data_IF_500095053923
#
_entry.id   IF_500095053923
#
_cell.length_a   1.000
_cell.length_b   1.000
_cell.length_c   1.000
_cell.angle_alpha   90.00
_cell.angle_beta   90.00
_cell.angle_gamma   90.00
#
_symmetry.space_group_name_H-M   'P 1'
#
loop_
_entity.id
_entity.type
_entity.pdbx_description
1 polymer ?
#
# COMPACT_ATOMS: atom_id res chain seq x y z
N UNK A 1 -37.36 83.66 10.41
CA UNK A 1 -37.41 81.85 10.59
C UNK A 1 -37.05 81.03 9.28
N UNK A 2 -36.04 80.05 9.83
CA UNK A 2 -35.27 79.21 9.61
C UNK A 2 -35.59 77.97 9.98
N UNK A 3 -36.54 77.20 9.01
CA UNK A 3 -36.72 75.96 9.06
C UNK A 3 -35.42 74.67 9.06
N UNK A 4 -35.34 74.25 10.03
CA UNK A 4 -34.39 73.48 10.12
C UNK A 4 -34.47 72.20 9.41
N UNK A 5 -34.36 71.06 8.62
CA UNK A 5 -34.41 70.35 8.13
C UNK A 5 -33.54 69.03 8.64
N UNK A 6 -34.14 68.46 9.46
CA UNK A 6 -33.54 66.84 10.48
C UNK A 6 -33.33 65.85 9.00
N UNK A 7 -32.48 65.49 8.96
CA UNK A 7 -32.08 64.43 7.97
C UNK A 7 -31.58 62.90 8.70
N UNK A 8 -33.19 62.21 8.68
CA UNK A 8 -32.65 60.91 9.16
C UNK A 8 -31.85 60.00 8.91
N UNK A 9 -30.43 59.88 9.45
CA UNK A 9 -29.96 58.59 9.05
C UNK A 9 -30.13 57.04 9.47
N UNK A 10 -30.88 56.47 7.88
CA UNK A 10 -31.05 55.02 7.95
C UNK A 10 -29.04 53.99 8.36
N UNK A 11 -29.38 53.60 9.93
CA UNK A 11 -28.45 52.97 10.09
C UNK A 11 -29.09 51.34 9.25
N UNK A 12 -28.68 50.68 8.28
CA UNK A 12 -28.34 49.61 8.12
C UNK A 12 -27.44 48.82 8.59
N UNK A 13 -28.04 47.55 9.68
CA UNK A 13 -27.00 46.61 10.23
C UNK A 13 -27.22 45.56 9.59
N UNK A 14 -25.78 45.10 8.90
CA UNK A 14 -25.43 44.39 8.42
C UNK A 14 -25.47 42.74 9.14
N UNK A 15 -26.29 41.97 9.29
CA UNK A 15 -26.15 40.98 10.18
C UNK A 15 -25.04 39.84 9.12
N UNK A 16 -23.31 40.04 9.85
CA UNK A 16 -23.05 38.77 9.09
C UNK A 16 -23.69 37.59 9.79
N UNK A 17 -24.55 36.53 8.86
CA UNK A 17 -24.89 34.88 9.02
C UNK A 17 -23.34 34.55 9.45
N UNK A 18 -22.53 34.17 10.17
CA UNK A 18 -21.50 32.89 9.67
C UNK A 18 -22.01 32.01 10.18
N UNK A 19 -22.28 31.61 8.86
CA UNK A 19 -22.12 30.08 8.97
C UNK A 19 -20.84 28.92 8.73
N UNK A 20 -21.13 28.94 10.43
CA UNK A 20 -20.18 27.87 10.46
C UNK A 20 -20.40 26.77 9.59
N UNK A 21 -19.46 25.93 9.00
CA UNK A 21 -19.19 24.85 8.35
C UNK A 21 -18.67 24.02 9.48
N UNK A 22 -19.75 23.52 10.44
CA UNK A 22 -18.88 21.95 11.08
C UNK A 22 -18.16 21.30 9.91
N UNK A 23 -16.80 21.48 9.55
CA UNK A 23 -16.68 20.56 8.88
C UNK A 23 -16.75 19.05 9.94
N UNK A 24 -17.34 17.98 9.02
CA UNK A 24 -17.78 16.44 9.49
C UNK A 24 -15.86 16.45 9.86
N UNK A 25 -15.09 16.24 10.79
CA UNK A 25 -13.84 15.52 11.10
C UNK A 25 -13.97 14.50 11.06
N UNK A 26 -13.61 14.01 10.19
CA UNK A 26 -13.99 11.77 10.04
C UNK A 26 -12.71 11.87 11.60
N UNK A 27 -13.45 11.38 11.79
CA UNK A 27 -13.23 10.67 13.75
C UNK A 27 -11.95 9.63 12.85
N UNK A 28 -10.51 10.12 14.04
CA UNK A 28 -9.48 9.47 13.58
C UNK A 28 -9.24 8.10 13.92
N UNK A 29 -8.63 6.85 13.08
CA UNK A 29 -8.56 5.86 13.39
C UNK A 29 -7.68 5.25 14.48
N UNK A 30 -6.93 6.57 14.85
CA UNK A 30 -6.32 6.06 15.74
C UNK A 30 -6.92 5.99 17.76
N UNK A 31 -7.89 6.52 17.28
CA UNK A 31 -9.05 5.56 18.96
C UNK A 31 -9.27 4.37 18.74
N UNK A 32 -8.93 3.55 17.33
CA UNK A 32 -8.80 1.89 17.26
C UNK A 32 -7.04 1.65 16.87
N UNK A 33 -6.87 0.87 17.54
CA UNK A 33 -5.60 0.27 17.06
C UNK A 33 -5.40 -0.22 15.67
N UNK A 34 -4.62 0.20 15.27
CA UNK A 34 -4.33 0.04 13.54
C UNK A 34 -3.37 -1.39 14.05
N UNK A 35 -4.43 -2.11 13.31
CA UNK A 35 -3.73 -3.60 13.38
C UNK A 35 -3.24 -4.80 12.41
N UNK A 36 -2.39 -3.78 11.22
CA UNK A 36 -2.22 -4.43 10.53
C UNK A 36 -0.74 -4.97 10.44
N UNK A 37 -0.46 -6.32 9.98
CA UNK A 37 0.79 -7.14 9.80
C UNK A 37 1.17 -6.35 8.77
N UNK A 38 2.66 -6.75 8.11
CA UNK A 38 3.11 -6.16 7.22
C UNK A 38 2.81 -5.03 6.93
N UNK A 39 2.76 -3.90 7.51
CA UNK A 39 2.38 -2.55 6.90
C UNK A 39 3.45 -2.28 6.18
N UNK A 40 2.72 -1.50 5.12
CA UNK A 40 3.86 -0.32 3.95
C UNK A 40 3.47 0.53 3.81
N UNK A 41 4.19 1.89 3.79
CA UNK A 41 3.68 2.96 3.89
C UNK A 41 4.23 3.67 2.13
N UNK A 42 3.18 4.46 1.70
CA UNK A 42 3.66 4.96 0.23
C UNK A 42 3.05 6.69 0.59
N UNK A 43 4.22 7.53 0.17
CA UNK A 43 4.38 8.66 0.14
C UNK A 43 3.97 9.36 -1.26
N UNK A 44 3.20 10.10 -0.88
CA UNK A 44 2.95 11.08 -2.59
C UNK A 44 2.52 12.70 -2.12
N UNK A 45 2.98 13.26 -2.85
CA UNK A 45 2.01 14.86 -2.60
C UNK A 45 1.95 15.30 -1.03
N UNK A 46 2.77 15.01 -0.10
CA UNK A 46 2.53 15.13 1.18
C UNK A 46 2.17 14.52 2.36
N UNK A 47 1.28 13.48 1.32
CA UNK A 47 0.59 12.49 2.28
C UNK A 47 0.61 11.20 2.20
N UNK A 48 0.72 10.48 3.36
CA UNK A 48 1.17 9.03 3.45
C UNK A 48 0.16 8.23 3.24
N UNK A 49 0.22 7.01 2.55
CA UNK A 49 -1.21 6.19 2.70
C UNK A 49 -0.38 4.57 3.08
N UNK A 50 -1.00 4.40 4.09
CA UNK A 50 -0.74 2.67 4.96
C UNK A 50 -1.74 1.90 4.55
N UNK A 51 -1.09 0.88 4.37
CA UNK A 51 -1.85 -0.53 4.20
C UNK A 51 -1.38 -1.81 4.35
N UNK A 52 -1.51 -2.63 5.18
CA UNK A 52 -0.97 -4.23 5.10
C UNK A 52 -1.99 -5.09 5.36
N UNK A 53 -1.26 -6.46 5.70
CA UNK A 53 -1.90 -7.24 6.27
C UNK A 53 -2.87 -7.38 7.00
N UNK A 54 -3.93 -8.22 6.81
CA UNK A 54 -5.76 -7.72 7.44
C UNK A 54 -6.27 -9.53 7.21
N UNK A 55 -6.12 -9.87 7.84
CA UNK A 55 -6.79 -11.12 8.38
C UNK A 55 -8.53 -11.01 8.60
N UNK A 56 -9.33 -10.19 8.25
CA UNK A 56 -10.52 -10.05 8.23
C UNK A 56 -11.53 -9.63 6.95
N UNK A 57 -12.51 -10.38 7.41
CA UNK A 57 -13.74 -10.51 6.26
C UNK A 57 -14.22 -8.36 5.78
N UNK A 58 -14.43 -8.15 4.93
CA UNK A 58 -13.99 -8.81 3.28
C UNK A 58 -12.74 -8.80 3.01
N UNK A 59 -12.01 -9.34 2.65
CA UNK A 59 -11.36 -9.67 2.28
C UNK A 59 -10.39 -9.22 1.25
N UNK A 60 -8.77 -8.81 1.64
CA UNK A 60 -8.56 -7.46 0.98
C UNK A 60 -7.90 -6.35 1.82
N UNK A 61 -6.94 -5.49 0.71
CA UNK A 61 -6.19 -4.86 1.29
C UNK A 61 -7.04 -3.59 1.44
N UNK A 62 -6.92 -2.68 2.47
CA UNK A 62 -7.73 -1.41 3.40
C UNK A 62 -6.45 -0.27 3.22
N UNK A 63 -7.29 1.04 3.15
CA UNK A 63 -6.20 1.95 3.21
C UNK A 63 -6.52 3.32 4.12
N UNK A 64 -5.69 3.25 5.03
CA UNK A 64 -5.48 4.89 5.43
C UNK A 64 -4.63 5.62 4.81
N UNK A 65 -5.10 7.46 5.38
CA UNK A 65 -4.30 8.38 4.91
C UNK A 65 -4.10 9.09 5.99
N UNK A 66 -2.99 9.95 5.72
CA UNK A 66 -2.41 10.79 6.91
C UNK A 66 -1.45 11.74 6.31
N UNK A 67 -1.41 13.34 6.90
CA UNK A 67 -0.32 14.15 6.86
C UNK A 67 0.34 14.22 7.88
N UNK A 68 0.38 13.60 8.38
CA UNK A 68 1.87 13.63 10.22
C UNK A 68 2.43 12.16 10.50
N UNK A 69 1.70 11.59 9.96
CA UNK A 69 2.49 10.15 10.37
C UNK A 69 1.39 9.29 11.77
N UNK A 70 0.71 10.30 12.58
CA UNK A 70 0.25 10.35 14.14
C UNK A 70 -1.29 10.11 13.74
N UNK A 71 -1.95 10.78 12.91
CA UNK A 71 -3.44 10.57 12.62
C UNK A 71 -3.69 10.33 11.41
N UNK A 72 -4.52 9.07 12.02
CA UNK A 72 -4.97 8.45 10.88
C UNK A 72 -5.97 8.02 9.85
N UNK A 73 -6.78 8.36 9.17
CA UNK A 73 -8.45 8.22 8.83
C UNK A 73 -8.22 7.75 7.24
N UNK A 74 -9.37 6.96 7.15
CA UNK A 74 -10.12 6.12 5.99
C UNK A 74 -10.43 7.30 4.76
N UNK A 75 -9.58 7.25 3.95
CA UNK A 75 -9.89 8.91 2.39
C UNK A 75 -11.23 9.01 2.56
N UNK A 76 -12.25 8.18 2.70
CA UNK A 76 -13.59 8.60 1.62
C UNK A 76 -14.22 9.00 3.06
N UNK A 77 -14.03 8.90 4.10
CA UNK A 77 -14.74 9.11 5.57
C UNK A 77 -15.53 7.83 5.31
N UNK A 78 -15.82 6.58 4.95
CA UNK A 78 -16.49 5.53 5.18
C UNK A 78 -15.09 4.70 6.27
N UNK A 79 -16.31 3.91 6.78
CA UNK A 79 -15.52 3.15 8.36
C UNK A 79 -14.21 1.62 7.43
N UNK A 80 -14.45 1.49 6.47
CA UNK A 80 -13.22 0.26 5.97
C UNK A 80 -13.02 1.19 4.30
N UNK A 81 -12.48 1.09 3.87
CA UNK A 81 -12.29 1.52 2.23
C UNK A 81 -10.85 0.54 1.49
N UNK A 82 -11.56 -0.68 0.40
CA UNK A 82 -10.80 -1.37 0.19
C UNK A 82 -9.95 -0.96 -1.38
N UNK A 83 -9.29 -0.61 -1.36
CA UNK A 83 -8.05 -0.69 -2.16
C UNK A 83 -7.81 -2.16 -3.68
N UNK A 84 -8.04 -2.66 -2.78
CA UNK A 84 -8.01 -4.14 -3.41
C UNK A 84 -8.82 -5.07 -2.83
N UNK A 85 -9.85 -5.79 -3.58
CA UNK A 85 -10.78 -6.97 -3.25
C UNK A 85 -10.51 -8.18 -3.76
N UNK A 86 -10.92 -9.12 -3.04
CA UNK A 86 -11.12 -10.41 -3.20
C UNK A 86 -11.87 -11.01 -4.00
N UNK A 87 -11.57 -11.44 -5.49
CA UNK A 87 -12.62 -11.98 -6.18
C UNK A 87 -12.83 -10.47 -7.14
N UNK A 88 -12.29 -9.51 -7.19
CA UNK A 88 -12.48 -7.78 -8.22
C UNK A 88 -11.86 -8.27 -9.06
N UNK A 89 -11.18 -9.37 -9.73
CA UNK A 89 -10.50 -9.12 -11.00
C UNK A 89 -9.04 -9.53 -9.82
N UNK A 90 -8.35 -10.29 -8.98
CA UNK A 90 -7.36 -10.31 -8.29
C UNK A 90 -7.59 -11.77 -8.04
N UNK A 91 -6.03 -12.60 -7.86
CA UNK A 91 -6.02 -13.61 -7.89
C UNK A 91 -5.99 -13.83 -6.49
N UNK A 92 -6.72 -15.24 -6.21
CA UNK A 92 -5.93 -15.91 -4.72
C UNK A 92 -7.35 -16.15 -4.24
N UNK A 93 -7.64 -16.98 -3.35
CA UNK A 93 -9.14 -17.45 -2.43
C UNK A 93 -8.43 -17.21 -0.89
N UNK A 94 -7.29 -17.09 -0.36
CA UNK A 94 -6.97 -16.97 0.45
C UNK A 94 -4.97 -16.31 1.16
N UNK A 95 -4.60 -15.64 2.54
CA UNK A 95 -3.14 -15.68 2.31
C UNK A 95 -2.96 -14.23 1.66
N UNK A 96 -3.99 -12.97 1.85
CA UNK A 96 -3.70 -11.67 1.01
C UNK A 96 -2.82 -10.67 2.31
N UNK A 97 -1.47 -11.33 2.47
CA UNK A 97 -0.57 -10.89 2.98
C UNK A 97 0.63 -9.69 2.01
N UNK A 98 1.34 -9.07 3.19
CA UNK A 98 2.62 -8.29 2.28
C UNK A 98 2.48 -7.54 1.38
N UNK A 99 1.43 -6.54 1.47
CA UNK A 99 1.16 -5.51 0.50
C UNK A 99 2.75 -4.37 -0.13
N UNK A 100 2.89 -4.17 -1.26
CA UNK A 100 3.73 -3.00 -1.22
C UNK A 100 3.50 -2.28 -2.81
N UNK A 101 3.31 -1.04 -2.44
CA UNK A 101 3.19 -0.30 -3.65
C UNK A 101 4.27 0.45 -4.20
N UNK A 102 4.12 0.17 -5.67
CA UNK A 102 4.72 0.81 -6.73
C UNK A 102 4.39 1.81 -7.55
N UNK A 103 5.17 3.02 -7.65
CA UNK A 103 4.38 3.81 -8.88
C UNK A 103 5.36 4.01 -9.99
N UNK A 104 4.95 3.48 -11.22
CA UNK A 104 5.56 4.35 -12.48
C UNK A 104 5.10 5.08 -13.60
N UNK A 105 5.44 5.88 -13.40
CA UNK A 105 5.04 7.20 -14.64
C UNK A 105 3.08 7.45 -14.44
N UNK A 106 1.89 6.95 -14.51
CA UNK A 106 1.07 7.26 -14.33
C UNK A 106 0.06 6.05 -13.71
N UNK A 107 0.90 5.10 -13.05
CA UNK A 107 0.20 3.92 -13.31
C UNK A 107 0.75 3.70 -11.63
N UNK A 108 -0.24 3.04 -10.58
CA UNK A 108 -0.04 2.64 -9.77
C UNK A 108 -0.07 0.86 -9.76
N UNK A 109 1.32 0.31 -9.10
CA UNK A 109 1.27 -1.08 -8.73
C UNK A 109 1.12 -1.19 -7.44
N UNK A 110 0.42 -2.51 -7.35
CA UNK A 110 0.37 -3.12 -6.01
C UNK A 110 0.42 -4.34 -6.11
N UNK A 111 2.02 -4.67 -5.74
CA UNK A 111 2.01 -6.35 -5.06
C UNK A 111 1.41 -7.18 -4.14
N UNK A 112 1.48 -7.82 -4.06
CA UNK A 112 0.71 -8.76 -2.72
C UNK A 112 0.68 -10.78 -2.96
N UNK A 113 0.88 -10.93 -1.99
CA UNK A 113 1.02 -12.80 -1.76
C UNK A 113 -0.42 -12.65 -1.65
N UNK A 114 -0.80 -14.12 -2.08
CA UNK A 114 -2.11 -14.95 -2.02
C UNK A 114 -2.03 -16.11 -2.47
N UNK A 115 -2.28 -17.06 -2.06
CA UNK A 115 -2.51 -18.88 -2.01
C UNK A 115 -0.84 -19.08 -1.97
N UNK A 116 -0.26 -18.31 -1.09
CA UNK A 116 1.20 -18.52 -1.30
C UNK A 116 2.15 -18.14 -2.67
N UNK A 117 1.50 -17.29 -3.50
CA UNK A 117 2.09 -16.47 -4.80
C UNK A 117 1.93 -15.53 -4.67
N UNK A 118 2.59 -14.57 -5.20
CA UNK A 118 3.13 -13.29 -5.57
C UNK A 118 2.71 -12.76 -6.65
N UNK A 119 1.82 -11.67 -6.81
CA UNK A 119 0.68 -11.17 -7.30
C UNK A 119 0.86 -9.62 -7.72
N UNK A 120 0.67 -9.32 -8.74
CA UNK A 120 0.93 -7.40 -9.22
C UNK A 120 -0.69 -7.56 -9.66
N UNK A 121 -1.39 -6.13 -9.31
CA UNK A 121 -2.43 -5.13 -9.63
C UNK A 121 -1.88 -4.28 -9.77
N UNK A 122 -3.04 -3.60 -11.10
CA UNK A 122 -2.80 -2.23 -11.02
C UNK A 122 -3.87 -1.31 -11.03
N UNK A 123 -3.70 -0.03 -10.91
CA UNK A 123 -4.85 1.13 -10.81
C UNK A 123 -4.21 2.38 -11.42
N UNK A 124 -4.67 3.17 -11.95
CA UNK A 124 -4.93 4.48 -12.32
C UNK A 124 -4.67 5.83 -10.95
N UNK A 125 -5.14 4.85 -9.77
CA UNK A 125 -5.51 5.76 -8.09
C UNK A 125 -4.53 5.23 -7.38
N UNK A 126 -3.91 6.07 -6.31
CA UNK A 126 -3.63 5.15 -5.10
C UNK A 126 -4.78 4.67 -4.26
N UNK A 127 -6.06 4.83 -4.33
CA UNK A 127 -6.86 4.14 -3.98
C UNK A 127 -7.30 3.38 -4.54
N UNK A 128 -7.37 2.80 -5.23
CA UNK A 128 -7.41 1.89 -6.28
C UNK A 128 -8.97 2.21 -7.16
N UNK A 129 -9.92 0.72 -7.44
CA UNK A 129 -9.49 -0.15 -7.40
C UNK A 129 -8.10 -1.02 -8.02
N UNK A 130 -7.52 -1.63 -7.48
CA UNK A 130 -6.24 -2.61 -8.05
C UNK A 130 -6.87 -3.66 -8.16
N UNK A 131 -6.56 -3.95 -9.68
CA UNK A 131 -7.40 -5.26 -11.02
C UNK A 131 -5.78 -5.64 -11.62
N UNK A 132 -6.41 -6.91 -11.69
CA UNK A 132 -5.12 -7.63 -12.61
C UNK A 132 -5.68 -7.28 -14.22
N UNK A 133 -4.62 -7.87 -15.09
CA UNK A 133 -5.21 -7.57 -16.70
C UNK A 133 -5.64 -9.17 -17.12
N UNK A 134 -4.50 -10.17 -16.27
CA UNK A 134 -4.86 -11.32 -16.58
C UNK A 134 -5.24 -11.53 -15.05
N UNK A 135 -5.88 -12.54 -14.54
CA UNK A 135 -6.02 -12.93 -13.40
C UNK A 135 -4.94 -14.58 -12.71
N UNK A 136 -3.57 -14.19 -12.22
CA UNK A 136 -2.50 -15.22 -12.31
C UNK A 136 -1.78 -14.47 -11.36
N UNK A 137 -1.29 -15.43 -10.95
CA UNK A 137 0.04 -14.88 -10.33
C UNK A 137 1.71 -14.72 -10.99
N UNK A 138 2.77 -13.80 -10.02
CA UNK A 138 4.04 -13.52 -11.16
C UNK A 138 4.26 -14.74 -11.54
N UNK A 139 4.53 -15.20 -10.65
CA UNK A 139 5.29 -16.75 -11.26
C UNK A 139 4.61 -18.38 -10.28
N UNK A 140 4.25 -19.40 -11.00
CA UNK A 140 3.47 -19.97 -10.67
C UNK A 140 4.75 -21.32 -10.51
N UNK A 141 5.78 -21.39 -10.74
CA UNK A 141 6.13 -22.10 -10.88
C UNK A 141 7.10 -22.92 -9.26
N UNK A 142 7.21 -22.20 -8.26
CA UNK A 142 7.31 -22.72 -7.15
C UNK A 142 6.66 -21.82 -5.80
N UNK A 143 6.42 -22.31 -4.64
CA UNK A 143 5.72 -21.54 -3.52
C UNK A 143 6.45 -20.08 -3.42
N UNK A 144 6.08 -18.93 -3.71
CA UNK A 144 6.95 -17.73 -3.31
C UNK A 144 5.58 -16.43 -2.68
N UNK A 145 6.26 -15.64 -1.78
CA UNK A 145 5.78 -14.57 -0.99
C UNK A 145 6.61 -13.36 -0.84
N UNK A 146 5.79 -12.56 -0.19
CA UNK A 146 6.75 -11.08 0.15
C UNK A 146 7.33 -10.26 -0.47
N UNK A 147 6.56 -9.88 -1.82
CA UNK A 147 7.64 -9.34 -3.16
C UNK A 147 7.87 -8.12 -3.00
N UNK A 148 9.21 -7.12 -3.45
CA UNK A 148 8.98 -5.84 -3.50
C UNK A 148 9.93 -5.77 -4.84
N UNK A 149 8.87 -5.27 -5.22
CA UNK A 149 9.40 -4.31 -6.96
C UNK A 149 10.04 -2.93 -7.02
N UNK A 150 11.13 -3.45 -7.53
CA UNK A 150 12.09 -2.09 -7.58
C UNK A 150 12.62 -2.11 -8.80
N UNK A 151 12.76 -0.79 -9.04
CA UNK A 151 13.60 -0.10 -10.42
C UNK A 151 14.42 0.92 -10.50
N UNK A 152 15.24 0.28 -11.20
CA UNK A 152 17.00 0.72 -10.85
C UNK A 152 16.98 1.86 -11.94
N UNK A 153 18.55 2.22 -11.89
CA UNK A 153 18.88 3.78 -12.63
C UNK A 153 18.96 2.83 -14.09
N UNK A 154 19.36 2.07 -14.43
CA UNK A 154 19.28 1.39 -15.80
C UNK A 154 17.98 1.19 -16.26
N UNK A 155 16.57 1.55 -15.82
CA UNK A 155 15.15 1.37 -16.40
C UNK A 155 14.77 0.09 -16.25
N UNK A 156 15.75 -0.80 -15.75
CA UNK A 156 15.30 -1.98 -15.87
C UNK A 156 13.96 -1.80 -14.12
N UNK A 157 13.22 -3.16 -14.03
CA UNK A 157 12.39 -4.14 -13.10
C UNK A 157 12.70 -5.12 -12.50
N UNK A 158 12.86 -5.24 -11.08
CA UNK A 158 13.75 -5.82 -10.58
C UNK A 158 12.37 -6.71 -9.61
N UNK A 159 12.04 -7.84 -9.20
CA UNK A 159 11.06 -8.33 -8.37
C UNK A 159 11.86 -9.22 -7.21
N UNK A 160 12.49 -8.63 -6.12
CA UNK A 160 12.73 -9.07 -4.67
C UNK A 160 11.57 -9.78 -4.05
N UNK A 161 11.55 -11.04 -3.97
CA UNK A 161 10.62 -12.14 -3.23
C UNK A 161 11.41 -13.40 -2.68
N UNK A 162 10.46 -13.76 -1.71
CA UNK A 162 11.04 -15.10 -1.02
C UNK A 162 10.62 -16.31 -1.49
N UNK A 163 11.05 -17.74 -1.87
CA UNK A 163 10.61 -18.62 -2.15
C UNK A 163 11.64 -19.93 -1.00
N UNK A 164 11.01 -20.75 -0.90
CA UNK A 164 11.10 -22.06 -0.03
C UNK A 164 11.87 -23.07 -0.73
N UNK A 165 13.08 -22.99 -0.04
CA UNK A 165 14.06 -23.40 -0.44
C UNK A 165 15.06 -24.62 0.88
N UNK A 166 14.30 -25.35 1.75
CA UNK A 166 14.42 -25.81 3.27
C UNK A 166 14.81 -24.51 4.12
N UNK A 167 14.26 -23.43 3.66
CA UNK A 167 13.63 -21.98 4.57
C UNK A 167 13.14 -21.24 3.51
N UNK A 168 13.20 -19.99 3.98
CA UNK A 168 12.32 -18.73 3.24
C UNK A 168 13.65 -18.15 3.14
N UNK A 169 14.29 -17.92 1.86
CA UNK A 169 15.73 -17.41 1.39
C UNK A 169 14.66 -15.80 0.43
N UNK A 170 15.82 -14.91 0.33
CA UNK A 170 15.43 -14.18 -0.59
C UNK A 170 15.92 -14.20 -1.88
N UNK A 171 14.72 -14.18 -2.66
CA UNK A 171 15.48 -14.27 -4.21
C UNK A 171 15.34 -12.68 -4.88
N UNK A 172 15.99 -13.07 -6.20
CA UNK A 172 15.79 -11.76 -7.44
C UNK A 172 15.34 -12.02 -8.66
N UNK A 173 15.16 -11.77 -9.76
CA UNK A 173 14.74 -12.02 -10.99
C UNK A 173 14.17 -10.13 -11.70
N UNK A 174 15.06 -10.37 -13.13
CA UNK A 174 14.02 -9.38 -13.79
C UNK A 174 12.74 -9.54 -13.90
N UNK A 175 12.46 -8.14 -14.05
CA UNK A 175 10.27 -8.08 -13.89
C UNK A 175 10.31 -7.16 -15.02
N UNK A 176 9.09 -8.37 -16.39
CA UNK A 176 8.34 -7.62 -17.15
C UNK A 176 7.15 -7.09 -16.64
N UNK A 177 7.48 -5.55 -16.55
CA UNK A 177 5.95 -4.94 -16.15
C UNK A 177 5.05 -5.06 -16.83
N UNK A 178 5.22 -5.00 -18.44
CA UNK A 178 4.47 -5.29 -19.17
C UNK A 178 3.20 -6.57 -19.21
N UNK A 179 4.48 -7.47 -19.41
CA UNK A 179 3.44 -8.71 -18.97
C UNK A 179 3.30 -9.28 -16.86
N UNK A 180 3.36 -8.34 -16.30
CA UNK A 180 3.49 -8.87 -15.28
C UNK A 180 4.14 -10.36 -14.52
N UNK A 181 5.71 -10.36 -14.82
CA UNK A 181 5.83 -11.67 -14.78
C UNK A 181 7.52 -11.36 -14.51
N UNK A 182 7.94 -11.88 -13.93
CA UNK A 182 9.32 -12.74 -13.70
C UNK A 182 9.90 -12.67 -15.40
N UNK A 183 11.00 -12.11 -15.34
CA UNK A 183 11.92 -13.41 -16.58
C UNK A 183 13.02 -14.69 -16.11
N UNK A 184 12.13 -15.88 -16.04
CA UNK A 184 12.85 -17.20 -15.25
C UNK A 184 14.27 -17.67 -15.27
N UNK A 185 14.75 -16.81 -16.50
CA UNK A 185 16.70 -17.10 -16.86
C UNK A 185 17.16 -16.23 -16.18
N UNK A 186 16.79 -15.01 -15.41
CA UNK A 186 17.63 -14.72 -14.39
C UNK A 186 17.10 -14.68 -13.39
N UNK A 187 16.42 -15.51 -12.40
CA UNK A 187 15.94 -15.94 -11.08
C UNK A 187 17.16 -16.15 -10.56
N UNK A 188 17.32 -15.52 -9.15
CA UNK A 188 18.76 -16.28 -8.56
C UNK A 188 18.23 -16.20 -7.34
N UNK A 189 19.47 -16.68 -6.00
CA UNK A 189 19.07 -16.32 -5.02
C UNK A 189 20.07 -15.62 -4.33
N UNK A 190 19.77 -14.47 -3.77
CA UNK A 190 20.38 -13.17 -3.59
C UNK A 190 20.80 -13.33 -2.32
N UNK A 191 20.05 -13.79 -1.20
CA UNK A 191 20.55 -13.96 0.54
C UNK A 191 19.80 -14.76 1.10
N UNK A 192 20.75 -15.43 1.84
CA UNK A 192 20.45 -16.84 3.11
C UNK A 192 21.17 -16.71 4.46
N UNK A 193 20.60 -17.23 5.23
CA UNK A 193 20.62 -17.01 6.64
C UNK A 193 22.37 -18.08 6.46
N UNK A 194 22.92 -17.40 6.88
CA UNK A 194 24.20 -18.24 6.82
C UNK A 194 25.13 -17.85 8.25
N UNK A 195 24.65 -17.11 9.34
CA UNK A 195 25.19 -16.60 10.44
C UNK A 195 24.10 -17.73 11.68
N UNK A 196 25.30 -17.92 13.11
CA UNK A 196 24.40 -18.79 13.37
C UNK A 196 23.30 -17.59 14.33
N UNK A 197 23.09 -16.15 14.54
CA UNK A 197 21.83 -15.73 15.25
C UNK A 197 20.44 -15.40 14.11
N UNK A 198 21.06 -15.82 12.98
CA UNK A 198 19.70 -15.89 12.13
C UNK A 198 18.81 -17.24 11.91
N UNK A 199 19.48 -18.12 12.54
CA UNK A 199 19.18 -19.24 13.15
C UNK A 199 18.33 -19.47 14.39
N UNK A 200 17.26 -18.71 14.45
CA UNK A 200 16.46 -18.90 15.80
C UNK A 200 16.12 -19.87 16.03
N UNK A 201 15.54 -20.01 17.30
CA UNK A 201 15.32 -21.69 17.57
C UNK A 201 13.96 -21.83 17.49
N UNK A 202 12.64 -21.15 16.77
CA UNK A 202 11.49 -21.73 16.08
C UNK A 202 11.35 -22.10 15.15
N UNK A 203 12.93 -21.49 14.41
CA UNK A 203 13.09 -21.87 12.80
C UNK A 203 14.46 -23.26 12.38
N UNK A 204 14.66 -24.19 14.01
CA UNK A 204 15.88 -24.77 14.09
C UNK A 204 15.92 -25.89 12.26
N UNK A 205 15.29 -26.08 11.75
CA UNK A 205 15.09 -26.66 10.45
C UNK A 205 14.96 -26.19 9.14
N UNK A 206 14.49 -24.83 9.35
CA UNK A 206 13.68 -23.90 8.45
C UNK A 206 14.13 -22.57 8.76
N UNK A 207 15.42 -22.16 8.01
CA UNK A 207 15.53 -20.80 8.14
C UNK A 207 14.87 -19.38 7.93
N UNK A 208 14.65 -18.75 8.36
CA UNK A 208 13.66 -17.41 7.94
C UNK A 208 13.91 -16.39 7.70
N UNK A 209 13.92 -15.76 6.39
CA UNK A 209 14.50 -14.96 5.77
C UNK A 209 13.94 -14.07 4.47
N UNK A 210 12.56 -13.11 5.37
CA UNK A 210 11.37 -12.29 4.47
C UNK A 210 11.22 -11.11 4.25
N UNK A 211 10.12 -10.97 4.20
CA UNK A 211 10.39 -8.87 3.94
C UNK A 211 10.73 -8.35 3.45
N UNK A 212 11.20 -8.34 1.88
CA UNK A 212 12.34 -8.12 1.22
C UNK A 212 12.18 -6.16 0.77
N UNK A 213 13.02 -5.47 1.55
CA UNK A 213 12.42 -4.02 1.39
C UNK A 213 14.00 -3.32 0.69
N UNK A 214 14.35 -2.81 -0.73
CA UNK A 214 15.08 -2.31 -1.28
C UNK A 214 15.30 -1.15 -1.73
N UNK A 215 15.90 -0.56 -1.34
CA UNK A 215 16.66 1.04 -1.62
C UNK A 215 17.75 1.12 -1.88
N UNK A 216 18.21 2.39 -3.05
CA UNK A 216 19.37 2.41 -3.54
C UNK A 216 19.59 4.20 -2.67
N UNK A 217 21.28 4.05 -2.41
CA UNK A 217 21.72 4.80 -1.44
C UNK A 217 23.29 5.22 -2.22
N UNK A 218 23.46 6.66 -2.94
CA UNK A 218 24.41 6.95 -3.30
C UNK A 218 25.15 6.14 -4.19
N UNK A 219 24.09 5.69 -5.50
CA UNK A 219 24.97 5.11 -6.12
C UNK A 219 24.55 3.37 -6.43
#
# INVERSE_FOLDING_TARGET
MKKHKMTKRLILALAIIGLSVTGVRADSVNEKEITYADPTIYVENGKYYLTGTRNQEPQGFAILESTDLEHWTVPDGSSLQLILRKGDRTYGEKGFWAPQYFKDKRTYYFTYTANEQTVIASSKSVFGPFRQKEVKPIDASAKNIDSFLFKDDDGKYYLYHVRFNKGNYLWVAEFDIKKGSIKPETLKQCMDCTEPWEKTPNYKSAPVMEGPTVMKWDG
#
